data_IF_909041359762
#
_entry.id   IF_909041359762
#
_cell.length_a   1.000
_cell.length_b   1.000
_cell.length_c   1.000
_cell.angle_alpha   90.00
_cell.angle_beta   90.00
_cell.angle_gamma   90.00
#
_symmetry.space_group_name_H-M   'P 1'
#
loop_
_entity.id
_entity.type
_entity.pdbx_description
1 polymer ?
#
# COMPACT_ATOMS: atom_id res chain seq x y z
N UNK A 1 13.10 -76.24 51.77
CA UNK A 1 13.98 -75.81 50.75
C UNK A 1 13.16 -76.97 49.47
N UNK A 2 12.07 -76.47 48.38
CA UNK A 2 12.49 -75.13 47.69
C UNK A 2 10.98 -74.14 47.41
N UNK A 3 10.37 -73.55 48.16
CA UNK A 3 9.21 -72.66 47.70
C UNK A 3 9.71 -71.71 46.93
N UNK A 4 9.24 -71.86 45.88
CA UNK A 4 10.10 -71.37 44.43
C UNK A 4 9.55 -69.59 44.69
N UNK A 5 10.98 -68.71 44.11
CA UNK A 5 10.81 -67.34 44.31
C UNK A 5 10.08 -66.86 43.25
N UNK A 6 9.12 -67.90 42.46
CA UNK A 6 8.08 -67.24 40.97
C UNK A 6 7.04 -66.26 41.75
N UNK A 7 6.66 -66.94 42.52
CA UNK A 7 5.09 -66.16 43.76
C UNK A 7 5.70 -64.28 44.22
N UNK A 8 6.60 -64.08 44.42
CA UNK A 8 7.24 -63.10 45.00
C UNK A 8 7.86 -61.91 43.57
N UNK A 9 7.94 -62.59 42.66
CA UNK A 9 8.44 -61.58 41.11
C UNK A 9 6.56 -61.62 40.64
N UNK A 10 5.55 -61.79 40.40
CA UNK A 10 4.13 -61.61 40.11
C UNK A 10 3.52 -60.72 41.13
N UNK A 11 4.03 -60.30 42.25
CA UNK A 11 3.26 -59.70 43.24
C UNK A 11 3.91 -58.23 43.17
N UNK A 12 4.92 -58.57 42.28
CA UNK A 12 5.81 -56.83 42.14
C UNK A 12 5.71 -55.97 41.34
N UNK A 13 5.10 -56.64 39.86
CA UNK A 13 4.84 -56.36 38.87
C UNK A 13 3.22 -55.80 39.00
N UNK A 14 2.46 -56.10 39.79
CA UNK A 14 0.97 -55.61 40.14
C UNK A 14 1.09 -53.84 40.55
N UNK A 15 2.37 -53.78 41.45
CA UNK A 15 2.60 -52.62 42.14
C UNK A 15 2.73 -51.08 41.40
N UNK A 16 2.98 -51.34 39.82
CA UNK A 16 3.28 -50.35 39.01
C UNK A 16 2.68 -49.82 37.76
N UNK A 17 1.07 -50.14 38.46
CA UNK A 17 -0.08 -49.18 37.57
C UNK A 17 -0.75 -48.31 38.85
N UNK A 18 -0.81 -46.97 38.44
CA UNK A 18 -1.55 -45.99 39.60
C UNK A 18 -0.68 -45.03 40.17
N UNK A 19 0.77 -44.58 39.43
CA UNK A 19 1.13 -43.12 39.49
C UNK A 19 0.77 -41.93 38.57
N UNK A 20 -0.49 -41.83 38.62
CA UNK A 20 -1.09 -40.31 37.53
C UNK A 20 -0.73 -39.41 38.60
N UNK A 21 0.69 -38.97 38.70
CA UNK A 21 1.00 -37.54 38.95
C UNK A 21 0.37 -36.56 38.37
N UNK A 22 -0.38 -35.85 39.08
CA UNK A 22 -0.89 -34.38 38.71
C UNK A 22 0.32 -33.53 38.78
N UNK A 23 1.01 -33.45 37.45
CA UNK A 23 1.90 -32.86 36.86
C UNK A 23 1.51 -31.54 36.89
N UNK A 24 1.19 -30.70 37.73
CA UNK A 24 1.11 -28.90 38.06
C UNK A 24 2.11 -28.51 36.80
N UNK A 25 1.95 -28.77 35.36
CA UNK A 25 2.73 -28.43 34.58
C UNK A 25 2.73 -26.80 34.99
N UNK A 26 4.09 -26.36 35.74
CA UNK A 26 4.22 -25.19 35.38
C UNK A 26 4.91 -24.76 33.90
N UNK A 27 3.68 -23.70 33.59
CA UNK A 27 3.83 -23.16 32.26
C UNK A 27 4.86 -22.03 32.19
N UNK A 28 5.75 -22.07 31.73
CA UNK A 28 7.14 -21.75 31.61
C UNK A 28 6.95 -20.21 30.96
N UNK A 29 6.85 -18.71 31.91
CA UNK A 29 6.37 -17.95 31.12
C UNK A 29 7.49 -16.99 30.91
N UNK A 30 7.36 -15.75 29.98
CA UNK A 30 8.63 -14.78 29.30
C UNK A 30 8.20 -13.75 29.69
N UNK A 31 8.98 -12.74 29.96
CA UNK A 31 8.64 -11.28 29.14
C UNK A 31 8.95 -10.76 27.78
N UNK A 32 8.49 -10.30 27.01
CA UNK A 32 8.64 -9.73 26.17
C UNK A 32 8.21 -8.08 26.04
N UNK A 33 9.67 -7.68 25.32
CA UNK A 33 9.58 -6.27 25.50
C UNK A 33 9.76 -5.74 23.64
N UNK A 34 9.12 -4.98 23.73
CA UNK A 34 8.25 -3.75 21.88
C UNK A 34 9.57 -2.43 22.35
N UNK A 35 10.03 -2.44 21.18
CA UNK A 35 11.04 -1.31 21.67
C UNK A 35 10.90 -0.66 20.08
N UNK A 36 10.47 1.28 20.85
CA UNK A 36 9.98 1.53 19.60
C UNK A 36 11.41 3.03 19.04
N UNK A 37 12.20 2.38 18.28
CA UNK A 37 13.80 3.29 18.07
C UNK A 37 13.20 4.33 17.23
N UNK A 38 14.36 5.57 17.53
CA UNK A 38 13.88 6.57 16.23
C UNK A 38 13.63 6.40 15.37
N UNK A 39 13.00 6.74 14.37
CA UNK A 39 12.83 6.16 12.73
C UNK A 39 12.54 7.46 11.77
N UNK A 40 12.63 7.25 10.59
CA UNK A 40 12.42 8.55 10.07
C UNK A 40 10.87 8.90 9.56
N UNK A 41 9.78 7.73 10.05
CA UNK A 41 8.31 8.27 10.43
C UNK A 41 8.27 8.78 11.68
N UNK A 42 8.79 8.50 12.85
CA UNK A 42 8.82 9.09 14.00
C UNK A 42 10.29 9.56 14.35
N UNK A 43 11.22 10.13 13.91
CA UNK A 43 11.94 11.34 14.73
C UNK A 43 12.29 11.26 16.21
N UNK A 44 11.29 11.56 16.59
CA UNK A 44 11.39 11.58 18.30
C UNK A 44 10.20 10.77 18.68
N UNK A 45 10.83 8.80 19.47
CA UNK A 45 9.57 8.55 20.44
C UNK A 45 8.96 9.42 21.27
N UNK A 46 9.28 10.31 22.06
CA UNK A 46 8.93 10.55 23.56
C UNK A 46 7.91 11.85 22.66
N UNK A 47 7.75 12.03 21.38
CA UNK A 47 6.43 12.57 20.90
C UNK A 47 5.34 12.29 20.97
N UNK A 48 4.94 10.73 20.87
CA UNK A 48 3.88 9.57 21.34
C UNK A 48 3.08 10.43 22.47
N UNK A 49 1.57 10.32 22.32
CA UNK A 49 0.84 10.52 23.45
C UNK A 49 0.85 9.19 24.20
N UNK A 50 0.48 9.79 25.91
CA UNK A 50 0.75 8.79 26.71
C UNK A 50 -0.47 7.95 26.79
N UNK A 51 -1.48 8.04 26.01
CA UNK A 51 -2.64 7.42 25.63
C UNK A 51 -1.92 6.11 25.05
N UNK A 52 -0.69 5.81 24.34
CA UNK A 52 -0.06 4.42 23.84
C UNK A 52 0.15 3.77 24.08
N UNK A 53 -0.52 2.58 23.89
CA UNK A 53 -0.37 1.38 24.54
C UNK A 53 0.15 0.10 23.20
N UNK A 54 0.49 -0.88 23.72
CA UNK A 54 0.52 -2.11 22.48
C UNK A 54 -0.13 -3.12 23.57
N UNK A 55 -0.81 -4.14 22.29
CA UNK A 55 -1.77 -5.06 22.97
C UNK A 55 -0.96 -6.34 22.68
N UNK A 56 -0.55 -7.69 22.93
CA UNK A 56 -0.39 -9.10 22.37
C UNK A 56 -1.70 -9.41 22.66
N UNK A 57 -2.09 -10.01 21.25
CA UNK A 57 -3.52 -10.85 21.32
C UNK A 57 -3.06 -12.23 20.90
N UNK A 58 -3.91 -13.21 21.58
CA UNK A 58 -4.04 -15.00 20.83
C UNK A 58 -5.62 -14.81 21.35
N UNK A 59 -5.71 -15.93 20.54
CA UNK A 59 -6.97 -17.11 20.66
C UNK A 59 -7.67 -16.45 21.95
N UNK A 60 -7.06 -16.68 23.06
CA UNK A 60 -8.02 -16.71 24.58
C UNK A 60 -7.79 -15.53 25.48
N UNK A 61 -6.56 -15.05 25.16
CA UNK A 61 -4.99 -14.49 25.92
C UNK A 61 -5.09 -12.50 25.45
N UNK A 62 -5.12 -11.38 26.04
CA UNK A 62 -4.59 -10.60 25.35
C UNK A 62 -4.39 -9.79 26.91
N UNK A 63 -2.87 -9.42 26.69
CA UNK A 63 -1.77 -8.63 27.32
C UNK A 63 -1.81 -7.35 26.96
N UNK A 64 -1.87 -6.17 27.87
CA UNK A 64 -2.05 -5.07 27.05
C UNK A 64 -0.56 -4.41 28.23
N UNK A 65 0.51 -3.59 27.07
CA UNK A 65 1.04 -2.94 28.15
C UNK A 65 1.37 -1.48 27.32
N UNK A 66 1.75 -0.16 28.55
CA UNK A 66 1.84 1.28 28.21
C UNK A 66 2.94 1.42 27.71
N UNK A 67 3.49 2.22 26.85
CA UNK A 67 4.45 2.78 26.67
C UNK A 67 5.09 3.34 28.12
N UNK A 68 6.33 2.94 28.20
CA UNK A 68 7.33 3.44 29.18
C UNK A 68 8.29 4.76 28.73
N UNK A 69 8.82 5.23 29.88
CA UNK A 69 9.85 6.53 29.42
C UNK A 69 10.99 5.74 28.55
N UNK A 70 11.63 4.74 28.54
CA UNK A 70 12.11 4.47 27.81
C UNK A 70 11.81 3.77 26.30
N UNK A 71 10.75 4.56 25.99
CA UNK A 71 10.04 3.99 24.46
C UNK A 71 9.84 2.79 24.19
N UNK A 72 9.31 1.60 25.54
CA UNK A 72 9.39 0.42 25.71
C UNK A 72 7.93 0.03 26.07
N UNK A 73 7.35 -1.50 25.52
CA UNK A 73 6.48 -1.98 25.74
C UNK A 73 6.80 -3.31 26.47
N UNK A 74 6.66 -3.50 27.73
CA UNK A 74 6.76 -4.43 28.69
C UNK A 74 5.97 -5.53 28.92
N UNK A 75 5.48 -6.21 28.59
CA UNK A 75 4.44 -7.76 28.33
C UNK A 75 5.45 -8.63 29.57
N UNK A 76 4.56 -8.51 30.35
CA UNK A 76 5.44 -9.87 31.80
C UNK A 76 4.57 -10.85 31.58
N UNK A 77 4.94 -12.51 32.01
CA UNK A 77 3.87 -13.76 32.16
C UNK A 77 3.06 -14.01 31.28
N UNK A 78 4.36 -13.71 29.89
CA UNK A 78 4.04 -14.18 28.25
C UNK A 78 3.82 -16.02 28.54
N UNK A 79 2.77 -16.61 27.94
CA UNK A 79 3.22 -17.74 27.84
C UNK A 79 3.29 -18.35 26.45
N UNK A 80 4.25 -19.66 26.35
CA UNK A 80 4.57 -19.84 24.76
C UNK A 80 3.61 -20.26 23.93
N UNK A 81 3.45 -19.84 22.58
CA UNK A 81 2.25 -19.23 21.80
C UNK A 81 2.66 -18.74 20.85
N UNK A 82 1.78 -18.65 20.07
CA UNK A 82 1.88 -17.04 18.69
C UNK A 82 0.85 -16.42 18.95
N UNK A 83 1.61 -14.81 18.94
CA UNK A 83 0.62 -13.68 19.47
C UNK A 83 0.47 -12.94 18.51
N UNK A 84 -0.55 -11.68 18.25
CA UNK A 84 -0.25 -10.68 17.50
C UNK A 84 0.05 -9.36 17.80
N UNK A 85 0.97 -8.30 18.03
CA UNK A 85 1.06 -7.17 18.55
C UNK A 85 1.10 -6.23 17.58
N UNK A 86 -0.14 -5.70 18.30
CA UNK A 86 -0.60 -4.46 17.59
C UNK A 86 -0.04 -2.93 19.04
N UNK A 87 0.22 -2.19 18.12
CA UNK A 87 0.50 -1.00 18.92
C UNK A 87 -0.38 -0.08 18.61
N UNK A 88 -1.38 0.37 19.19
CA UNK A 88 -2.57 1.67 19.46
C UNK A 88 -1.79 3.31 19.60
N UNK A 89 -1.87 3.87 18.73
CA UNK A 89 -1.61 5.19 18.93
C UNK A 89 -3.07 6.57 18.66
N UNK A 90 -3.15 7.20 18.99
CA UNK A 90 -3.91 8.40 18.36
C UNK A 90 -2.87 9.23 17.27
N UNK A 91 -1.94 8.98 16.77
CA UNK A 91 -1.40 10.19 16.66
C UNK A 91 -0.36 9.19 14.83
N UNK A 92 0.24 8.26 15.58
CA UNK A 92 0.98 7.33 14.27
C UNK A 92 0.26 6.19 14.27
N UNK A 93 0.33 5.24 12.84
CA UNK A 93 -0.04 4.02 12.96
C UNK A 93 1.39 2.69 12.25
N UNK A 94 1.38 2.02 13.08
CA UNK A 94 2.33 0.81 13.54
C UNK A 94 2.17 -0.23 12.62
N UNK A 95 3.45 -0.39 11.86
CA UNK A 95 3.31 -2.35 11.45
C UNK A 95 3.13 -3.33 12.47
N UNK A 96 1.93 -3.68 12.40
CA UNK A 96 1.58 -5.05 13.12
C UNK A 96 2.62 -5.94 13.29
N UNK A 97 3.09 -6.97 14.66
CA UNK A 97 4.28 -7.78 14.37
C UNK A 97 3.43 -9.41 15.17
N UNK A 98 3.77 -10.79 14.17
CA UNK A 98 3.49 -11.66 14.71
C UNK A 98 4.84 -11.97 15.43
N UNK A 99 4.10 -12.47 16.80
CA UNK A 99 5.49 -12.81 18.20
C UNK A 99 5.43 -14.22 18.12
N UNK A 100 6.49 -14.92 18.15
CA UNK A 100 6.28 -16.37 18.30
C UNK A 100 6.76 -16.76 19.49
N UNK A 101 6.69 -17.06 20.72
CA UNK A 101 7.46 -17.57 22.18
C UNK A 101 7.42 -19.22 21.85
N UNK A 102 8.49 -19.33 22.08
CA UNK A 102 8.89 -21.03 21.62
C UNK A 102 10.23 -21.39 22.52
N UNK A 103 9.95 -22.65 23.12
CA UNK A 103 10.90 -23.38 23.68
C UNK A 103 12.72 -23.03 23.08
N UNK A 104 13.34 -22.45 23.53
CA UNK A 104 14.77 -22.70 23.23
C UNK A 104 15.25 -23.79 22.77
N UNK A 105 15.54 -24.07 21.84
CA UNK A 105 15.97 -25.40 21.29
C UNK A 105 17.50 -25.74 21.25
N UNK A 106 18.05 -24.17 21.75
CA UNK A 106 20.19 -23.99 21.53
C UNK A 106 20.33 -24.90 22.89
N UNK A 107 21.59 -25.18 22.96
CA UNK A 107 22.49 -26.48 23.79
C UNK A 107 22.76 -25.23 24.77
N UNK A 108 23.08 -24.16 24.69
CA UNK A 108 23.27 -23.34 26.19
C UNK A 108 22.46 -22.50 26.78
N UNK A 109 21.33 -22.65 25.89
CA UNK A 109 19.71 -21.84 26.71
C UNK A 109 18.83 -23.00 26.54
N UNK A 110 19.00 -24.45 27.38
CA UNK A 110 17.87 -25.18 27.40
C UNK A 110 17.04 -24.83 28.70
N UNK A 111 15.40 -24.96 27.63
CA UNK A 111 14.33 -24.40 29.05
C UNK A 111 14.24 -22.86 29.07
N UNK A 112 15.28 -22.11 28.60
CA UNK A 112 14.47 -20.68 28.43
C UNK A 112 13.52 -20.55 27.20
N UNK A 113 12.90 -19.56 26.74
CA UNK A 113 11.87 -19.13 26.36
C UNK A 113 12.44 -18.28 24.62
N UNK A 114 12.73 -18.58 23.95
CA UNK A 114 13.18 -17.93 22.96
C UNK A 114 11.85 -16.79 21.72
N UNK A 115 11.93 -15.77 22.04
CA UNK A 115 11.39 -14.74 21.20
C UNK A 115 11.53 -14.40 19.57
N UNK A 116 10.64 -15.03 18.83
CA UNK A 116 10.74 -14.45 17.75
C UNK A 116 9.48 -13.75 16.82
N UNK A 117 10.45 -13.06 15.99
CA UNK A 117 9.19 -12.16 15.25
C UNK A 117 9.27 -11.38 13.77
N UNK A 118 8.42 -11.29 12.97
CA UNK A 118 7.84 -10.91 12.07
C UNK A 118 7.28 -10.14 11.72
N UNK A 119 7.08 -8.87 10.33
CA UNK A 119 6.01 -7.86 10.39
C UNK A 119 5.10 -8.48 9.84
N UNK A 120 4.07 -8.49 9.90
CA UNK A 120 3.14 -8.69 9.47
C UNK A 120 1.68 -7.81 8.71
N UNK A 121 0.55 -7.57 7.93
CA UNK A 121 0.11 -7.43 7.77
C UNK A 121 -1.81 -7.78 7.92
N UNK A 122 -2.59 -7.07 7.67
CA UNK A 122 -3.54 -7.44 7.70
C UNK A 122 -4.03 -7.91 6.53
N UNK A 123 -4.84 -9.21 6.30
CA UNK A 123 -4.71 -10.33 5.20
C UNK A 123 -3.84 -11.13 4.57
N UNK A 124 -2.46 -10.97 5.23
CA UNK A 124 -1.66 -12.14 5.04
C UNK A 124 -1.75 -13.42 5.86
N UNK A 125 -1.75 -14.26 4.96
CA UNK A 125 -1.95 -15.71 6.09
C UNK A 125 -0.56 -15.77 7.21
N UNK A 126 -1.35 -16.77 8.29
CA UNK A 126 -0.70 -16.14 9.37
C UNK A 126 0.54 -17.37 8.99
N UNK A 127 0.79 -17.93 8.26
CA UNK A 127 2.23 -19.19 7.99
C UNK A 127 3.05 -18.38 7.40
N UNK A 128 2.56 -17.43 6.61
CA UNK A 128 3.73 -16.33 5.71
C UNK A 128 4.49 -15.67 6.08
N UNK A 129 5.24 -16.03 7.07
CA UNK A 129 6.49 -15.42 7.76
C UNK A 129 7.23 -14.79 7.08
N UNK A 130 7.67 -13.56 6.83
CA UNK A 130 8.20 -12.81 6.50
C UNK A 130 9.63 -12.31 6.78
N UNK A 131 10.75 -11.32 6.41
CA UNK A 131 11.37 -10.94 7.79
C UNK A 131 11.33 -11.06 8.74
N UNK A 132 12.42 -11.94 9.43
CA UNK A 132 12.46 -11.59 10.80
C UNK A 132 12.92 -10.01 11.35
N UNK A 133 11.83 -9.60 12.53
CA UNK A 133 12.11 -8.56 12.65
C UNK A 133 13.17 -8.85 13.94
N UNK A 134 14.48 -8.82 14.02
CA UNK A 134 15.65 -9.09 14.22
C UNK A 134 15.97 -8.31 15.85
N UNK A 135 15.93 -9.02 17.07
CA UNK A 135 16.03 -8.41 18.35
C UNK A 135 16.98 -7.81 18.13
N UNK A 136 17.12 -6.30 18.69
CA UNK A 136 17.88 -5.53 18.85
C UNK A 136 17.94 -5.34 20.87
N UNK A 137 19.47 -4.92 20.98
CA UNK A 137 19.79 -5.27 21.73
C UNK A 137 19.61 -3.26 22.79
N UNK A 138 18.90 -3.71 23.45
CA UNK A 138 18.80 -2.08 24.42
C UNK A 138 19.51 -2.22 25.59
N UNK A 139 20.23 -1.07 25.83
CA UNK A 139 20.87 -0.76 26.90
C UNK A 139 19.55 -1.09 28.41
N UNK A 140 19.61 -2.02 29.48
CA UNK A 140 18.65 -1.81 30.70
C UNK A 140 18.55 -0.48 30.85
N UNK A 141 17.35 -0.20 31.32
CA UNK A 141 16.82 0.96 32.30
C UNK A 141 17.66 1.08 33.72
N UNK A 142 18.41 0.87 33.79
CA UNK A 142 19.51 1.04 34.89
C UNK A 142 20.92 1.64 35.07
N UNK A 143 21.17 2.42 33.58
CA UNK A 143 22.50 2.82 33.52
C UNK A 143 23.65 1.96 32.77
N UNK A 144 24.75 2.40 32.40
CA UNK A 144 26.17 1.86 32.20
C UNK A 144 26.23 0.94 33.05
N UNK A 145 25.56 -0.56 32.48
CA UNK A 145 26.06 -2.07 33.02
C UNK A 145 24.99 -3.15 33.31
N UNK A 146 23.73 -2.57 33.59
CA UNK A 146 22.63 -2.76 33.52
C UNK A 146 22.82 -4.25 32.12
N UNK A 147 21.52 -5.62 32.46
CA UNK A 147 21.32 -6.26 31.65
C UNK A 147 20.83 -5.99 30.48
N UNK A 148 21.07 -6.18 29.18
CA UNK A 148 20.92 -5.89 27.86
C UNK A 148 19.73 -6.66 27.72
N UNK A 149 18.74 -6.17 27.73
CA UNK A 149 16.89 -6.29 27.49
C UNK A 149 16.96 -6.80 25.96
N UNK A 150 17.00 -8.49 25.47
CA UNK A 150 16.23 -8.06 24.16
C UNK A 150 15.03 -7.72 23.79
N UNK A 151 14.53 -6.17 22.74
CA UNK A 151 13.31 -5.98 22.79
C UNK A 151 12.96 -5.86 21.08
N UNK A 152 11.99 -6.20 20.86
CA UNK A 152 11.50 -6.34 19.27
C UNK A 152 11.51 -4.56 18.59
N UNK A 153 12.19 -4.46 17.50
CA UNK A 153 11.84 -3.43 17.20
C UNK A 153 10.43 -2.70 16.47
N UNK A 154 9.79 -1.56 16.70
CA UNK A 154 8.22 -1.69 16.20
C UNK A 154 8.92 -0.65 15.29
N UNK A 155 8.17 -0.97 13.98
CA UNK A 155 7.90 -0.03 12.54
C UNK A 155 7.21 1.06 12.75
N UNK A 156 7.27 2.15 12.74
CA UNK A 156 6.27 3.07 12.56
C UNK A 156 6.01 3.17 10.70
N UNK A 157 4.94 3.36 10.59
CA UNK A 157 4.61 3.53 9.16
C UNK A 157 4.21 5.31 8.45
N UNK A 158 3.67 5.74 9.35
CA UNK A 158 2.82 6.89 8.82
C UNK A 158 2.20 7.55 10.17
N UNK A 159 1.64 9.39 9.87
CA UNK A 159 1.41 10.04 10.60
C UNK A 159 -0.24 9.39 10.87
N UNK A 160 -1.25 10.20 11.35
CA UNK A 160 -2.62 9.42 11.53
C UNK A 160 -3.51 10.76 10.48
N UNK A 161 -3.81 10.44 9.09
CA UNK A 161 -4.79 12.00 9.11
C UNK A 161 -6.07 11.59 9.10
N UNK A 162 -6.76 11.96 9.92
CA UNK A 162 -8.45 11.68 10.26
C UNK A 162 -9.49 13.12 9.71
N UNK A 163 -8.81 14.18 9.27
CA UNK A 163 -8.87 15.36 8.77
C UNK A 163 -8.54 15.23 6.98
N UNK A 164 -9.68 14.90 6.05
CA UNK A 164 -9.71 15.43 4.72
C UNK A 164 -9.82 16.54 4.78
N UNK A 165 -8.92 17.27 4.35
CA UNK A 165 -9.35 19.03 3.58
C UNK A 165 -10.28 18.97 2.95
N UNK A 166 -10.68 20.54 2.72
CA UNK A 166 -11.83 20.34 1.56
C UNK A 166 -11.01 21.06 0.87
N UNK A 167 -11.33 20.38 -0.34
CA UNK A 167 -11.30 21.38 -1.75
C UNK A 167 -11.19 22.75 -1.58
N UNK A 168 -10.17 23.39 -1.87
CA UNK A 168 -10.44 25.35 -1.19
C UNK A 168 -9.87 25.42 -2.89
N UNK A 169 -10.95 26.64 -3.06
CA UNK A 169 -10.66 27.72 -3.95
C UNK A 169 -9.42 28.14 -4.56
N UNK A 170 -8.59 27.51 -4.82
CA UNK A 170 -7.63 27.65 -4.89
C UNK A 170 -7.00 29.29 -6.45
N UNK A 171 -6.99 30.41 -6.07
CA UNK A 171 -6.90 31.18 -6.56
C UNK A 171 -6.02 31.30 -7.61
N UNK A 172 -5.32 31.17 -7.21
CA UNK A 172 -3.88 30.89 -7.93
C UNK A 172 -4.00 29.67 -8.72
N UNK A 173 -4.70 28.70 -8.74
CA UNK A 173 -5.00 27.66 -9.46
C UNK A 173 -5.88 27.74 -10.52
N UNK A 174 -7.24 28.44 -10.16
CA UNK A 174 -7.97 29.16 -10.95
C UNK A 174 -7.10 29.75 -12.15
N UNK A 175 -6.30 30.63 -11.71
CA UNK A 175 -5.47 31.45 -12.81
C UNK A 175 -4.40 30.30 -13.54
N UNK A 176 -3.85 29.76 -12.95
CA UNK A 176 -2.92 28.52 -13.95
C UNK A 176 -4.06 27.08 -14.56
N UNK A 177 -5.37 27.46 -14.02
CA UNK A 177 -6.23 26.22 -15.11
C UNK A 177 -5.81 26.83 -16.55
N UNK A 178 -5.72 26.28 -17.36
CA UNK A 178 -5.17 26.21 -19.09
C UNK A 178 -6.10 26.77 -19.67
N UNK A 179 -7.78 25.65 -19.04
CA UNK A 179 -8.76 26.17 -19.88
C UNK A 179 -9.35 28.36 -19.37
N UNK A 180 -8.85 28.66 -18.27
CA UNK A 180 -9.12 29.59 -17.95
C UNK A 180 -8.19 30.81 -18.24
N UNK A 181 -6.78 30.91 -19.12
CA UNK A 181 -5.78 31.23 -19.31
C UNK A 181 -5.96 31.17 -21.02
N UNK A 182 -6.46 30.71 -22.08
CA UNK A 182 -6.70 30.33 -22.79
C UNK A 182 -8.16 31.13 -23.29
N UNK A 183 -9.14 31.29 -22.12
CA UNK A 183 -10.52 32.31 -21.95
C UNK A 183 -10.03 33.44 -21.83
N UNK A 184 -8.63 33.70 -20.94
CA UNK A 184 -8.47 35.46 -21.29
C UNK A 184 -7.55 35.53 -22.32
N UNK A 185 -6.52 35.08 -23.02
CA UNK A 185 -6.11 35.02 -23.98
C UNK A 185 -7.06 35.12 -25.50
N UNK A 186 -8.57 34.44 -25.18
CA UNK A 186 -9.36 34.66 -26.32
C UNK A 186 -9.87 35.59 -26.38
N UNK A 187 -10.19 36.28 -25.41
CA UNK A 187 -10.98 37.36 -24.64
C UNK A 187 -9.97 38.45 -25.34
N UNK A 188 -8.77 38.69 -24.76
CA UNK A 188 -7.59 39.75 -25.08
C UNK A 188 -7.24 39.82 -26.55
N UNK A 189 -7.25 38.51 -27.31
CA UNK A 189 -7.57 38.97 -28.65
C UNK A 189 -8.80 39.67 -29.53
N UNK A 190 -9.36 38.91 -28.87
CA UNK A 190 -10.76 39.63 -29.69
C UNK A 190 -10.71 41.28 -29.60
N UNK A 191 -10.25 41.85 -28.30
CA UNK A 191 -10.31 43.28 -28.13
C UNK A 191 -9.02 43.75 -28.86
N UNK A 192 -8.53 43.62 -29.11
CA UNK A 192 -6.63 43.46 -29.70
C UNK A 192 -6.96 43.42 -31.10
N UNK A 193 -7.27 42.60 -31.34
CA UNK A 193 -7.29 42.10 -33.24
C UNK A 193 -8.10 43.77 -33.75
N UNK A 194 -9.63 44.29 -33.34
CA UNK A 194 -9.77 45.20 -34.40
C UNK A 194 -8.91 46.44 -34.38
N UNK A 195 -7.92 46.89 -33.42
CA UNK A 195 -7.44 47.75 -33.18
C UNK A 195 -6.00 47.61 -33.70
N UNK A 196 -6.09 46.01 -34.21
CA UNK A 196 -4.35 45.68 -34.85
C UNK A 196 -4.48 45.75 -36.12
N UNK A 197 -6.02 45.40 -36.48
CA UNK A 197 -5.90 45.66 -38.40
C UNK A 197 -6.25 46.90 -38.56
N UNK A 198 -7.18 47.58 -37.71
CA UNK A 198 -7.51 49.18 -37.93
C UNK A 198 -5.64 50.09 -38.77
N UNK A 199 -4.91 49.78 -38.08
CA UNK A 199 -3.70 50.48 -37.61
C UNK A 199 -3.04 49.55 -38.85
N UNK A 200 -2.93 48.39 -39.23
CA UNK A 200 -2.24 48.16 -40.38
C UNK A 200 -2.22 47.97 -41.71
N UNK A 201 -0.88 48.00 -42.71
CA UNK A 201 -0.98 48.87 -43.95
C UNK A 201 -1.63 47.49 -44.60
N UNK A 202 -2.12 48.14 -45.98
CA UNK A 202 -2.59 46.81 -46.79
C UNK A 202 -2.18 45.58 -47.27
N UNK A 203 -0.82 45.88 -47.54
CA UNK A 203 0.40 44.88 -48.02
C UNK A 203 0.38 43.48 -46.80
N UNK A 204 0.36 44.01 -45.55
CA UNK A 204 0.27 43.13 -44.34
C UNK A 204 -0.66 42.30 -43.99
N UNK A 205 -2.36 43.12 -44.38
CA UNK A 205 -3.01 42.70 -44.14
C UNK A 205 -3.51 41.16 -44.88
N UNK A 206 -3.12 41.37 -46.42
CA UNK A 206 -2.96 40.39 -47.07
C UNK A 206 -2.62 39.10 -46.71
N UNK A 207 -0.77 39.43 -46.33
CA UNK A 207 -0.65 37.86 -45.68
C UNK A 207 -1.17 37.54 -44.15
N UNK A 208 -1.65 38.62 -43.12
CA UNK A 208 -2.37 38.42 -43.00
C UNK A 208 -3.67 37.51 -43.35
N UNK A 209 -4.35 37.28 -44.01
CA UNK A 209 -5.54 36.73 -44.56
C UNK A 209 -4.73 35.66 -45.09
N UNK A 210 -3.95 35.28 -46.13
CA UNK A 210 -3.03 34.40 -46.28
C UNK A 210 -3.12 33.44 -44.96
N UNK A 211 -2.47 34.20 -44.33
CA UNK A 211 -2.03 33.33 -43.15
C UNK A 211 -3.45 32.48 -42.06
N UNK A 212 -4.26 33.42 -42.18
CA UNK A 212 -5.43 32.72 -41.49
C UNK A 212 -6.19 31.57 -42.24
N UNK A 213 -6.06 32.13 -43.88
CA UNK A 213 -6.71 30.95 -44.37
C UNK A 213 -5.69 29.73 -44.26
N UNK A 214 -4.47 29.91 -43.71
CA UNK A 214 -3.59 28.40 -43.41
C UNK A 214 -3.74 27.95 -42.31
N UNK A 215 -3.83 28.72 -41.03
CA UNK A 215 -3.90 28.03 -39.49
C UNK A 215 -5.24 27.66 -39.02
N UNK A 216 -5.82 26.68 -38.41
CA UNK A 216 -7.07 25.60 -38.24
C UNK A 216 -7.35 26.93 -36.42
N UNK A 217 -6.32 27.26 -36.11
CA UNK A 217 -6.75 28.16 -34.69
C UNK A 217 -7.78 29.81 -35.35
N UNK A 218 -7.13 30.19 -36.22
CA UNK A 218 -7.99 31.60 -36.48
C UNK A 218 -9.25 31.23 -37.12
N UNK A 219 -9.53 30.09 -37.99
CA UNK A 219 -11.09 29.70 -38.73
C UNK A 219 -11.78 29.87 -37.12
N UNK A 220 -11.43 28.81 -35.90
CA UNK A 220 -12.46 29.29 -34.86
C UNK A 220 -12.58 30.74 -34.10
N UNK A 221 -11.42 31.73 -34.43
CA UNK A 221 -11.42 32.52 -33.65
C UNK A 221 -12.15 33.75 -34.25
N UNK A 222 -11.92 33.99 -35.58
CA UNK A 222 -12.07 34.70 -36.70
C UNK A 222 -13.56 35.25 -36.78
N UNK A 223 -14.60 35.07 -36.31
CA UNK A 223 -16.07 35.24 -36.43
C UNK A 223 -16.67 36.74 -36.80
N UNK A 224 -16.36 36.97 -37.63
CA UNK A 224 -16.95 38.34 -38.26
C UNK A 224 -17.41 37.95 -39.73
N UNK A 225 -18.84 37.71 -39.82
CA UNK A 225 -20.14 37.66 -40.20
C UNK A 225 -20.20 38.09 -41.55
N UNK A 226 -20.36 36.43 -42.75
CA UNK A 226 -21.40 36.77 -43.32
C UNK A 226 -21.65 35.23 -44.22
N UNK A 227 -23.15 34.25 -43.88
CA UNK A 227 -23.43 33.42 -44.39
C UNK A 227 -22.46 31.54 -43.84
N UNK A 228 -23.41 31.27 -43.17
CA UNK A 228 -24.16 29.85 -43.02
C UNK A 228 -23.41 28.62 -43.67
N UNK A 229 -21.82 28.12 -43.06
CA UNK A 229 -21.15 26.93 -43.15
C UNK A 229 -20.43 26.80 -42.11
N UNK A 230 -21.07 25.83 -40.97
CA UNK A 230 -20.80 25.37 -39.55
C UNK A 230 -19.50 25.12 -39.45
N UNK A 231 -18.47 24.95 -39.05
CA UNK A 231 -17.34 24.64 -39.55
C UNK A 231 -17.31 23.09 -38.80
N UNK A 232 -18.55 22.98 -38.17
CA UNK A 232 -18.87 21.32 -37.81
C UNK A 232 -19.77 20.28 -39.31
N UNK A 233 -20.21 21.36 -40.26
CA UNK A 233 -20.39 21.00 -41.45
C UNK A 233 -19.24 20.11 -42.30
N UNK A 234 -18.03 20.55 -42.28
CA UNK A 234 -17.24 19.51 -42.98
C UNK A 234 -16.09 18.51 -42.34
N UNK A 235 -16.78 18.07 -41.30
CA UNK A 235 -16.53 17.24 -40.62
C UNK A 235 -17.26 15.97 -40.63
N UNK A 236 -17.21 14.98 -41.38
CA UNK A 236 -18.25 13.97 -41.53
C UNK A 236 -17.68 12.95 -40.45
N UNK A 237 -18.65 13.61 -39.55
CA UNK A 237 -19.18 12.46 -38.10
C UNK A 237 -19.74 11.49 -38.29
N UNK A 238 -20.67 11.20 -39.45
CA UNK A 238 -21.10 10.21 -39.55
C UNK A 238 -20.33 9.01 -40.38
N UNK A 239 -19.44 9.40 -41.02
CA UNK A 239 -18.47 7.96 -41.78
C UNK A 239 -17.38 7.72 -40.39
N UNK A 240 -16.93 8.89 -39.72
CA UNK A 240 -16.16 8.58 -39.01
C UNK A 240 -16.36 7.88 -37.74
N UNK A 241 -18.15 7.96 -37.46
CA UNK A 241 -18.78 6.96 -35.94
C UNK A 241 -19.21 5.57 -36.82
N UNK A 242 -19.96 5.57 -38.17
CA UNK A 242 -20.18 4.10 -38.60
C UNK A 242 -19.08 3.38 -38.91
N UNK A 243 -17.40 3.57 -39.53
CA UNK A 243 -16.49 2.81 -38.99
C UNK A 243 -16.55 2.35 -40.33
N UNK A 244 -17.13 2.74 -41.88
CA UNK A 244 -17.28 2.38 -42.85
C UNK A 244 -16.56 2.70 -43.59
N UNK A 245 -14.82 1.82 -44.47
CA UNK A 245 -14.26 2.07 -45.46
C UNK A 245 -15.20 2.98 -46.87
N UNK A 246 -14.52 3.92 -46.90
CA UNK A 246 -15.65 4.65 -48.08
C UNK A 246 -14.95 4.03 -49.96
N UNK A 247 -15.77 3.42 -50.26
CA UNK A 247 -16.34 2.46 -51.39
C UNK A 247 -17.04 3.44 -52.07
N UNK A 248 -16.87 4.04 -53.49
CA UNK A 248 -17.20 4.96 -54.59
C UNK A 248 -17.11 3.39 -55.37
N UNK A 249 -18.75 3.35 -56.08
CA UNK A 249 -18.54 2.12 -57.09
C UNK A 249 -19.48 2.91 -58.48
N UNK A 250 -19.19 2.67 -59.64
CA UNK A 250 -19.78 2.77 -61.17
C UNK A 250 -18.49 3.53 -61.62
N UNK A 251 -18.06 3.06 -63.00
CA UNK A 251 -17.89 1.80 -63.52
C UNK A 251 -17.52 1.41 -64.87
N UNK A 252 -16.99 -0.11 -64.93
CA UNK A 252 -16.37 -0.26 -66.38
C UNK A 252 -16.45 -1.94 -66.42
N UNK A 253 -17.39 -2.40 -67.01
CA UNK A 253 -17.39 -3.61 -67.30
C UNK A 253 -15.86 -4.35 -68.01
N UNK A 254 -15.46 -5.51 -67.51
CA UNK A 254 -15.32 -6.67 -67.91
C UNK A 254 -14.34 -8.23 -67.38
N UNK A 255 -15.30 -8.79 -67.21
CA UNK A 255 -14.22 -10.10 -67.33
C UNK A 255 -13.19 -11.08 -66.53
N UNK A 256 -13.40 -12.07 -66.08
CA UNK A 256 -11.95 -13.36 -66.25
C UNK A 256 -11.81 -13.09 -64.43
N UNK A 257 -10.61 -13.78 -63.93
CA UNK A 257 -11.19 -15.14 -64.05
C UNK A 257 -10.92 -15.66 -62.56
N UNK A 258 -11.35 -17.09 -62.23
CA UNK A 258 -11.34 -18.01 -61.59
C UNK A 258 -9.53 -18.22 -60.44
N UNK A 259 -9.48 -18.10 -59.60
CA UNK A 259 -8.87 -20.03 -59.20
C UNK A 259 -8.14 -19.65 -58.02
N UNK A 260 -7.81 -20.34 -57.03
CA UNK A 260 -7.08 -21.15 -56.24
C UNK A 260 -6.26 -19.70 -54.95
N UNK A 261 -6.39 -20.06 -54.15
CA UNK A 261 -6.40 -21.26 -53.14
C UNK A 261 -5.41 -21.07 -51.81
N UNK A 262 -5.69 -22.05 -50.80
CA UNK A 262 -4.32 -22.25 -50.14
C UNK A 262 -4.42 -21.45 -48.57
N UNK A 263 -4.76 -22.23 -47.42
CA UNK A 263 -4.34 -22.32 -46.03
C UNK A 263 -3.98 -22.08 -45.03
N UNK A 264 -4.24 -21.92 -43.78
CA UNK A 264 -3.81 -22.16 -42.93
C UNK A 264 -3.71 -20.91 -41.68
N UNK A 265 -3.79 -20.99 -40.62
CA UNK A 265 -4.05 -21.66 -39.19
C UNK A 265 -4.24 -21.21 -38.08
N UNK A 266 -4.68 -21.66 -37.08
CA UNK A 266 -4.60 -21.84 -35.62
C UNK A 266 -4.21 -20.84 -34.28
N UNK A 267 -5.39 -20.62 -33.82
CA UNK A 267 -5.40 -19.70 -32.13
C UNK A 267 -5.41 -20.56 -31.47
N UNK A 268 -4.13 -20.78 -30.81
CA UNK A 268 -4.37 -21.77 -29.15
C UNK A 268 -4.66 -20.70 -28.17
N UNK A 269 -5.42 -20.58 -27.42
CA UNK A 269 -5.43 -21.75 -26.16
C UNK A 269 -5.00 -20.69 -24.89
N UNK A 270 -6.03 -20.65 -23.76
CA UNK A 270 -5.72 -20.41 -22.69
C UNK A 270 -4.55 -19.69 -21.69
#
# INVERSE_FOLDING_TARGET
>A
MRVSLSAAAALLSLLQSTAATARSALVATTAVTLALPAQPALPNPHALPPSTHATLSTLYTTYSAPLSAANTFVFRNVTPGSYLADVHCATHAFAPLRVDVVASAAPDKLGLLSVQAWETFRGNDWDNKGEEAKEMALPGAGGPGSPTVAALPVRCLAPKQYFMERSSFSIMGILKNPMILLAMVSMGIFFVMPKMVENMDPEMRAEFEEQQKNNPMASLMGGGGQQAANPLGNFDMASFLAGAPSKKDEGSSAAAASDAGGNGGGRRKR
#
